data_IF_559362829962
#
_entry.id   IF_559362829962
#
_cell.length_a   1.000
_cell.length_b   1.000
_cell.length_c   1.000
_cell.angle_alpha   90.00
_cell.angle_beta   90.00
_cell.angle_gamma   90.00
#
_symmetry.space_group_name_H-M   'P 1'
#
loop_
_entity.id
_entity.type
_entity.pdbx_description
1 polymer ?
#
# COMPACT_ATOMS: atom_id res chain seq x y z
N UNK A 1 -56.95 100.02 35.92
CA UNK A 1 -57.31 100.17 37.13
C UNK A 1 -55.99 99.60 38.00
N UNK A 2 -54.71 100.60 38.34
CA UNK A 2 -53.71 100.82 39.04
C UNK A 2 -52.91 98.87 39.37
N UNK A 3 -51.79 99.23 38.70
CA UNK A 3 -50.46 99.95 39.39
C UNK A 3 -49.86 98.94 40.95
N UNK A 4 -48.90 98.55 40.57
CA UNK A 4 -48.23 98.00 42.14
C UNK A 4 -47.49 97.14 41.55
N UNK A 5 -46.09 97.21 40.79
CA UNK A 5 -44.61 97.61 41.46
C UNK A 5 -44.35 96.10 41.76
N UNK A 6 -43.69 95.33 41.27
CA UNK A 6 -41.72 95.29 41.14
C UNK A 6 -41.02 94.68 42.28
N UNK A 7 -39.79 94.23 42.36
CA UNK A 7 -39.31 93.76 41.45
C UNK A 7 -38.40 92.67 41.39
N UNK A 8 -37.85 92.05 40.25
CA UNK A 8 -37.24 90.83 39.53
C UNK A 8 -35.86 91.06 40.66
N UNK A 9 -34.91 89.75 41.13
CA UNK A 9 -33.49 89.49 40.97
C UNK A 9 -33.23 88.17 41.21
N UNK A 10 -32.59 87.76 39.62
CA UNK A 10 -31.51 87.37 39.57
C UNK A 10 -31.21 85.79 40.40
N UNK A 11 -31.29 84.53 40.66
CA UNK A 11 -30.30 83.80 40.25
C UNK A 11 -31.41 82.54 40.09
N UNK A 12 -30.38 81.68 39.56
CA UNK A 12 -31.22 79.59 39.35
C UNK A 12 -31.97 79.43 40.44
N UNK A 13 -32.90 79.69 40.61
CA UNK A 13 -32.97 78.24 41.25
C UNK A 13 -32.80 76.94 40.41
N UNK A 14 -31.97 76.26 41.29
CA UNK A 14 -31.12 74.92 41.02
C UNK A 14 -32.05 74.02 40.26
N UNK A 15 -32.09 74.35 38.54
CA UNK A 15 -32.97 73.61 37.87
C UNK A 15 -32.89 72.18 37.54
N UNK A 16 -31.21 71.68 38.40
CA UNK A 16 -30.62 70.68 39.03
C UNK A 16 -31.90 69.79 39.87
N UNK A 17 -32.20 70.94 41.01
CA UNK A 17 -32.74 70.31 42.37
C UNK A 17 -33.89 70.06 41.87
N UNK A 18 -34.87 71.26 41.20
CA UNK A 18 -36.50 71.07 40.54
C UNK A 18 -36.12 69.80 39.45
N UNK A 19 -34.98 69.61 38.85
CA UNK A 19 -35.51 68.55 37.74
C UNK A 19 -35.26 67.19 38.66
N UNK A 20 -34.57 67.21 39.53
CA UNK A 20 -33.93 65.77 40.72
C UNK A 20 -35.20 65.56 41.44
N UNK A 21 -35.82 66.50 42.09
CA UNK A 21 -37.24 66.68 42.72
C UNK A 21 -38.53 65.79 41.73
N UNK A 22 -38.63 66.48 40.78
CA UNK A 22 -39.24 65.95 39.22
C UNK A 22 -38.93 64.78 39.19
N UNK A 23 -37.58 64.43 38.91
CA UNK A 23 -37.34 63.07 38.57
C UNK A 23 -37.97 62.18 39.74
N UNK A 24 -37.19 62.34 40.99
CA UNK A 24 -37.61 61.64 41.82
C UNK A 24 -39.40 61.30 42.09
N UNK A 25 -40.39 62.16 41.98
CA UNK A 25 -41.39 61.85 42.00
C UNK A 25 -41.78 61.26 41.19
N UNK A 26 -41.61 60.98 39.65
CA UNK A 26 -41.66 60.37 38.49
C UNK A 26 -41.55 59.39 38.74
N UNK A 27 -40.08 59.08 39.42
CA UNK A 27 -39.90 57.69 39.57
C UNK A 27 -40.45 57.01 41.11
N UNK A 28 -40.94 57.89 42.22
CA UNK A 28 -41.72 57.04 42.83
C UNK A 28 -43.20 56.76 42.20
N UNK A 29 -44.03 57.38 41.60
CA UNK A 29 -45.10 57.53 40.83
C UNK A 29 -44.65 56.39 39.54
N UNK A 30 -43.73 56.42 39.04
CA UNK A 30 -43.07 55.04 38.29
C UNK A 30 -42.91 53.65 39.05
N UNK A 31 -42.90 53.82 40.24
CA UNK A 31 -42.44 52.69 41.22
C UNK A 31 -44.08 52.14 41.73
N UNK A 32 -44.71 53.22 41.29
CA UNK A 32 -46.03 52.68 41.83
C UNK A 32 -46.93 52.04 41.25
N UNK A 33 -46.51 52.39 39.66
CA UNK A 33 -46.80 51.77 38.39
C UNK A 33 -46.17 50.64 38.29
N UNK A 34 -45.08 50.28 38.71
CA UNK A 34 -43.80 49.45 38.64
C UNK A 34 -44.50 48.18 39.92
N UNK A 35 -45.78 48.86 40.75
CA UNK A 35 -45.62 47.86 42.12
C UNK A 35 -46.80 46.34 41.72
N UNK A 36 -47.38 46.02 42.54
CA UNK A 36 -47.42 44.44 42.54
C UNK A 36 -48.41 44.46 40.96
N UNK A 37 -48.10 43.02 40.54
CA UNK A 37 -48.40 42.88 39.18
C UNK A 37 -49.38 43.12 38.13
N UNK A 38 -50.69 43.60 39.00
CA UNK A 38 -52.17 43.69 38.17
C UNK A 38 -51.88 45.02 37.49
N UNK A 39 -51.72 46.07 38.24
CA UNK A 39 -51.91 47.14 37.81
C UNK A 39 -50.51 47.57 36.22
N UNK A 40 -49.55 46.79 36.28
CA UNK A 40 -48.94 46.43 34.94
C UNK A 40 -49.03 45.33 34.02
N UNK A 41 -50.17 44.58 33.99
CA UNK A 41 -50.62 44.03 33.25
C UNK A 41 -52.24 44.60 32.57
N UNK A 42 -52.99 44.85 33.39
CA UNK A 42 -54.05 46.00 32.89
C UNK A 42 -54.17 47.04 33.65
N UNK A 43 -53.63 48.15 32.92
CA UNK A 43 -53.81 49.42 32.60
C UNK A 43 -55.08 50.05 32.06
N UNK A 44 -56.05 50.58 32.75
CA UNK A 44 -57.23 51.35 31.47
C UNK A 44 -58.18 52.72 32.40
N UNK A 45 -58.20 53.70 31.80
CA UNK A 45 -58.82 54.54 32.04
C UNK A 45 -60.07 54.57 32.07
N UNK A 46 -61.11 54.01 33.03
CA UNK A 46 -61.87 53.60 32.80
C UNK A 46 -62.99 54.76 32.63
N UNK A 47 -62.65 56.17 33.72
CA UNK A 47 -62.95 57.63 33.28
C UNK A 47 -62.71 58.06 31.95
N UNK A 48 -61.81 57.93 31.04
CA UNK A 48 -61.36 58.75 30.14
C UNK A 48 -62.54 57.39 28.74
N UNK A 49 -62.22 56.46 29.26
CA UNK A 49 -63.26 55.54 28.00
C UNK A 49 -65.10 55.92 28.64
N UNK A 50 -65.42 56.04 29.47
CA UNK A 50 -66.86 56.68 29.69
C UNK A 50 -66.96 57.79 28.54
N UNK A 51 -65.92 58.92 29.15
CA UNK A 51 -66.33 60.29 28.64
C UNK A 51 -66.36 60.04 26.73
N UNK A 52 -65.21 59.54 26.43
CA UNK A 52 -65.56 58.70 25.13
C UNK A 52 -66.71 58.38 24.46
N UNK A 53 -66.98 57.13 25.07
CA UNK A 53 -68.94 56.84 25.01
C UNK A 53 -69.51 57.74 24.95
N UNK A 54 -69.93 58.50 26.08
CA UNK A 54 -71.10 59.58 25.55
C UNK A 54 -70.43 60.79 24.50
N UNK A 55 -69.44 60.90 24.40
CA UNK A 55 -69.38 61.78 23.32
C UNK A 55 -69.41 61.27 21.83
N UNK A 56 -69.34 60.30 21.96
CA UNK A 56 -69.83 59.47 20.56
C UNK A 56 -71.04 58.77 20.16
N UNK A 57 -72.33 58.50 21.71
CA UNK A 57 -73.31 58.46 21.74
C UNK A 57 -73.97 60.03 21.26
N UNK A 58 -73.93 61.39 21.49
CA UNK A 58 -73.76 62.41 20.82
C UNK A 58 -73.94 62.54 19.71
N UNK A 59 -72.26 62.03 19.59
CA UNK A 59 -72.11 62.43 17.48
C UNK A 59 -73.29 62.06 16.86
N UNK A 60 -72.87 60.31 17.66
CA UNK A 60 -74.37 59.47 16.54
C UNK A 60 -75.65 59.99 16.42
N UNK A 61 -76.27 60.32 17.73
CA UNK A 61 -77.32 61.12 17.96
C UNK A 61 -77.85 62.57 16.68
N UNK A 62 -76.36 63.25 16.76
CA UNK A 62 -76.79 64.61 16.05
C UNK A 62 -76.53 63.71 14.39
N UNK A 63 -75.48 63.54 13.94
CA UNK A 63 -75.42 61.96 12.80
C UNK A 63 -76.44 61.81 12.63
N UNK A 64 -77.51 60.88 12.79
CA UNK A 64 -78.70 60.62 12.98
C UNK A 64 -79.77 61.63 12.81
N UNK A 65 -79.92 62.59 13.07
CA UNK A 65 -80.57 63.57 13.23
C UNK A 65 -80.61 64.53 11.86
N UNK A 66 -79.16 64.60 11.11
CA UNK A 66 -78.55 65.59 10.20
C UNK A 66 -79.14 63.90 8.82
N UNK A 67 -78.61 62.95 9.30
CA UNK A 67 -79.38 61.80 7.87
C UNK A 67 -80.74 61.99 7.75
N UNK A 68 -81.70 61.93 8.75
CA UNK A 68 -83.17 61.92 8.86
C UNK A 68 -83.48 63.53 7.90
N UNK A 69 -83.22 64.55 8.51
CA UNK A 69 -83.49 65.78 7.02
C UNK A 69 -82.74 65.63 5.85
N UNK A 70 -81.15 64.87 5.95
CA UNK A 70 -80.75 64.94 4.24
C UNK A 70 -82.48 64.26 3.67
N UNK A 71 -82.41 62.98 4.18
CA UNK A 71 -83.27 61.62 3.74
C UNK A 71 -84.75 62.28 3.42
N UNK A 72 -85.05 63.41 4.26
CA UNK A 72 -86.59 64.05 4.03
C UNK A 72 -86.33 65.01 2.39
N UNK A 73 -85.48 65.74 2.88
CA UNK A 73 -85.16 67.10 1.62
C UNK A 73 -84.42 66.06 0.37
N UNK A 74 -83.90 64.92 0.36
CA UNK A 74 -83.89 64.21 -0.80
C UNK A 74 -85.37 63.51 -1.32
N UNK A 75 -85.80 62.83 -0.20
CA UNK A 75 -87.44 62.56 -1.01
C UNK A 75 -88.55 63.78 -1.41
N UNK A 76 -88.11 65.24 -0.71
CA UNK A 76 -88.95 66.66 -1.53
C UNK A 76 -88.38 66.51 -2.91
N UNK A 77 -86.85 66.43 -2.81
CA UNK A 77 -86.63 66.48 -4.48
C UNK A 77 -86.73 65.41 -5.37
N UNK A 78 -86.74 64.48 -5.11
CA UNK A 78 -87.32 62.93 -5.90
C UNK A 78 -88.67 63.14 -6.53
N UNK A 79 -89.68 63.64 -5.55
CA UNK A 79 -91.17 64.40 -5.51
C UNK A 79 -91.25 65.40 -6.62
N UNK A 80 -90.15 66.43 -6.60
CA UNK A 80 -90.22 67.58 -7.68
C UNK A 80 -89.87 67.05 -9.15
N UNK A 81 -89.00 65.95 -8.90
CA UNK A 81 -87.77 65.61 -10.55
C UNK A 81 -89.25 64.98 -10.83
N UNK A 82 -89.58 64.10 -9.92
CA UNK A 82 -90.76 63.45 -10.80
C UNK A 82 -91.58 63.93 -11.64
N UNK A 83 -92.44 65.19 -11.25
CA UNK A 83 -93.45 65.97 -11.38
C UNK A 83 -92.57 66.65 -12.60
N UNK A 84 -91.92 67.25 -12.67
CA UNK A 84 -91.02 67.69 -13.88
C UNK A 84 -90.93 66.74 -14.97
N UNK A 85 -90.22 65.91 -14.28
CA UNK A 85 -90.17 64.79 -15.88
C UNK A 85 -91.15 64.19 -16.53
N UNK A 86 -92.13 63.84 -15.98
CA UNK A 86 -93.71 63.94 -15.89
C UNK A 86 -94.00 64.65 -17.02
N UNK A 87 -94.20 66.54 -16.64
CA UNK A 87 -94.34 67.29 -17.10
C UNK A 87 -93.50 67.31 -18.83
N UNK A 88 -92.07 67.48 -18.43
CA UNK A 88 -91.38 67.44 -19.60
C UNK A 88 -91.33 66.04 -20.15
N UNK A 89 -91.92 64.99 -19.74
CA UNK A 89 -92.50 63.78 -20.53
C UNK A 89 -93.51 64.16 -21.98
N UNK A 90 -94.47 64.85 -21.20
CA UNK A 90 -95.72 65.23 -21.51
C UNK A 90 -95.18 66.29 -22.59
N UNK A 91 -95.04 67.40 -22.83
CA UNK A 91 -94.22 68.38 -23.57
C UNK A 91 -93.68 67.69 -24.71
N UNK A 92 -92.84 67.24 -24.53
CA UNK A 92 -91.69 66.16 -25.61
C UNK A 92 -92.38 65.55 -26.64
N UNK A 93 -93.78 65.15 -25.42
CA UNK A 93 -94.76 64.04 -26.44
C UNK A 93 -95.57 65.03 -26.97
N UNK A 94 -96.27 65.83 -26.87
CA UNK A 94 -96.63 66.60 -27.62
C UNK A 94 -95.94 67.62 -28.62
N UNK A 95 -95.21 67.86 -28.59
CA UNK A 95 -93.70 68.12 -29.40
C UNK A 95 -93.38 67.47 -30.29
N UNK A 96 -93.05 66.05 -30.19
CA UNK A 96 -92.84 64.89 -30.70
C UNK A 96 -94.24 65.07 -32.12
N UNK A 97 -95.45 64.87 -31.17
CA UNK A 97 -96.63 64.60 -31.79
C UNK A 97 -96.79 65.86 -32.90
N UNK A 98 -96.45 66.83 -32.57
CA UNK A 98 -96.47 68.04 -33.76
C UNK A 98 -95.82 68.25 -34.82
N UNK A 99 -94.79 67.67 -33.98
CA UNK A 99 -93.04 67.73 -35.21
C UNK A 99 -93.64 66.61 -36.43
N UNK A 100 -94.11 65.70 -35.45
CA UNK A 100 -94.34 64.18 -36.54
C UNK A 100 -95.12 64.76 -37.45
N UNK A 101 -96.72 65.31 -37.02
CA UNK A 101 -97.39 65.60 -38.15
C UNK A 101 -96.86 66.32 -39.08
N UNK A 102 -96.20 67.52 -38.74
CA UNK A 102 -95.64 68.57 -39.59
C UNK A 102 -94.13 67.73 -40.46
N UNK A 103 -93.71 66.81 -40.07
CA UNK A 103 -92.60 65.96 -41.02
C UNK A 103 -93.63 65.41 -42.08
N UNK A 104 -94.36 64.64 -41.48
CA UNK A 104 -95.58 64.00 -42.47
C UNK A 104 -95.93 64.99 -43.23
N UNK A 105 -96.57 65.85 -42.93
CA UNK A 105 -96.82 67.08 -44.11
C UNK A 105 -95.59 67.34 -44.95
N UNK A 106 -94.62 67.77 -44.79
CA UNK A 106 -93.77 68.17 -45.38
C UNK A 106 -92.83 66.81 -46.21
N UNK A 107 -92.88 65.70 -45.41
CA UNK A 107 -92.70 64.37 -46.07
C UNK A 107 -93.57 64.47 -47.43
N UNK A 108 -94.84 64.30 -47.14
CA UNK A 108 -96.06 64.08 -48.34
C UNK A 108 -95.81 65.27 -49.11
N UNK A 109 -95.34 66.41 -49.05
CA UNK A 109 -95.29 67.54 -49.91
C UNK A 109 -94.01 66.95 -50.85
N UNK A 110 -92.75 67.22 -49.92
CA UNK A 110 -91.47 66.75 -50.71
C UNK A 110 -91.85 65.58 -51.67
N UNK A 111 -92.61 64.66 -51.13
CA UNK A 111 -92.48 63.21 -51.59
C UNK A 111 -93.26 63.55 -53.31
N UNK A 112 -94.38 64.28 -53.12
CA UNK A 112 -95.60 64.51 -53.91
C UNK A 112 -94.08 65.57 -54.90
N UNK A 113 -93.41 66.56 -54.50
CA UNK A 113 -92.44 67.24 -55.48
C UNK A 113 -91.24 66.27 -56.14
N UNK A 114 -90.66 65.43 -55.17
CA UNK A 114 -89.76 64.45 -55.93
C UNK A 114 -90.81 63.38 -56.68
N UNK A 115 -91.96 62.94 -57.22
CA UNK A 115 -92.27 62.32 -57.60
C UNK A 115 -92.86 62.55 -59.08
N UNK A 116 -92.96 64.42 -59.02
CA UNK A 116 -92.95 65.21 -60.06
C UNK A 116 -91.32 65.47 -60.86
N UNK A 117 -90.55 65.87 -59.84
CA UNK A 117 -89.12 65.32 -60.03
C UNK A 117 -88.99 64.29 -61.03
N UNK A 118 -89.08 63.43 -60.00
CA UNK A 118 -88.46 61.85 -60.78
C UNK A 118 -89.49 61.71 -62.37
N UNK A 119 -90.44 62.14 -62.48
CA UNK A 119 -91.57 62.06 -63.80
C UNK A 119 -90.72 62.64 -64.66
N UNK A 120 -89.79 63.85 -64.27
CA UNK A 120 -89.00 64.97 -65.81
C UNK A 120 -87.64 63.70 -65.76
N UNK A 121 -86.91 63.14 -64.84
CA UNK A 121 -85.81 62.70 -64.47
C UNK A 121 -86.35 61.11 -65.21
N UNK A 122 -87.22 60.50 -65.28
CA UNK A 122 -87.10 59.62 -65.61
C UNK A 122 -87.22 59.07 -67.53
N UNK A 123 -87.37 60.67 -68.11
CA UNK A 123 -86.85 60.74 -69.41
C UNK A 123 -85.26 60.26 -69.42
N UNK A 124 -84.43 59.37 -69.05
CA UNK A 124 -83.30 59.27 -69.18
C UNK A 124 -82.62 59.82 -70.39
N UNK A 125 -81.30 60.51 -69.16
CA UNK A 125 -80.57 61.36 -70.25
C UNK A 125 -79.26 60.32 -70.67
N UNK A 126 -79.35 60.01 -72.07
CA UNK A 126 -78.08 59.50 -72.34
C UNK A 126 -76.87 60.08 -72.75
N UNK A 127 -75.71 59.80 -71.78
CA UNK A 127 -74.99 60.07 -71.57
C UNK A 127 -73.38 60.33 -72.64
N UNK A 128 -74.05 58.71 -73.59
CA UNK A 128 -72.85 59.73 -74.65
C UNK A 128 -73.64 60.21 -75.75
N UNK A 129 -74.52 60.47 -75.77
CA UNK A 129 -74.63 61.58 -76.20
C UNK A 129 -74.90 62.95 -76.04
N UNK A 130 -74.36 62.80 -74.76
CA UNK A 130 -74.58 64.53 -74.28
C UNK A 130 -72.91 65.01 -74.43
N UNK A 131 -73.13 66.39 -75.07
CA UNK A 131 -71.54 67.18 -74.91
C UNK A 131 -71.03 66.94 -73.74
N UNK A 132 -69.66 67.22 -73.84
CA UNK A 132 -68.86 67.12 -72.65
C UNK A 132 -69.03 68.37 -71.42
N UNK A 133 -69.65 69.40 -72.09
CA UNK A 133 -70.32 70.69 -71.10
C UNK A 133 -71.13 70.49 -70.32
N UNK A 134 -72.41 69.58 -70.81
CA UNK A 134 -73.65 69.07 -69.98
C UNK A 134 -73.11 68.02 -68.80
N UNK A 135 -71.26 67.52 -68.40
CA UNK A 135 -71.05 67.47 -67.04
C UNK A 135 -72.19 66.25 -66.91
N UNK A 136 -72.53 64.90 -68.14
CA UNK A 136 -73.39 63.97 -67.82
C UNK A 136 -72.32 62.75 -67.40
N UNK A 137 -71.16 62.86 -68.21
CA UNK A 137 -70.04 61.60 -68.25
C UNK A 137 -68.88 61.69 -67.86
N UNK A 138 -68.21 61.19 -67.47
CA UNK A 138 -66.85 61.55 -66.35
C UNK A 138 -65.50 60.43 -66.88
N UNK A 139 -64.88 60.14 -67.37
CA UNK A 139 -63.88 59.14 -67.81
C UNK A 139 -63.45 58.62 -66.42
N UNK A 140 -63.32 59.19 -65.22
CA UNK A 140 -63.03 58.54 -63.97
C UNK A 140 -64.13 57.38 -63.42
N UNK A 141 -64.88 57.68 -63.94
CA UNK A 141 -66.41 57.08 -63.46
C UNK A 141 -66.34 55.59 -64.81
N UNK A 142 -65.47 54.90 -64.15
CA UNK A 142 -65.15 53.14 -65.01
C UNK A 142 -66.31 52.57 -64.58
N UNK A 143 -67.42 52.52 -65.48
CA UNK A 143 -68.26 51.38 -65.40
C UNK A 143 -68.17 50.32 -65.71
N UNK A 144 -66.65 49.95 -66.11
CA UNK A 144 -65.57 48.51 -66.07
C UNK A 144 -65.17 48.70 -65.15
N UNK A 145 -65.12 49.27 -64.04
CA UNK A 145 -64.31 48.53 -62.65
C UNK A 145 -64.43 47.41 -62.04
N UNK A 146 -65.26 46.86 -61.92
CA UNK A 146 -66.26 45.69 -61.32
C UNK A 146 -65.00 44.49 -62.06
N UNK A 147 -65.96 44.26 -63.44
CA UNK A 147 -65.16 43.38 -64.38
C UNK A 147 -63.91 43.76 -64.52
N UNK A 148 -62.55 44.55 -64.17
CA UNK A 148 -61.75 44.77 -64.37
C UNK A 148 -60.84 44.13 -63.26
N UNK A 149 -61.35 44.47 -61.80
CA UNK A 149 -60.97 43.87 -60.04
C UNK A 149 -61.60 42.39 -60.85
N UNK A 150 -62.22 42.29 -61.06
CA UNK A 150 -62.41 40.43 -61.65
C UNK A 150 -61.36 39.98 -62.14
N UNK A 151 -60.91 40.21 -63.59
CA UNK A 151 -60.06 39.80 -64.15
C UNK A 151 -58.82 39.86 -63.62
N UNK A 152 -58.62 40.47 -62.66
CA UNK A 152 -56.91 41.28 -62.22
C UNK A 152 -57.14 40.27 -60.86
N UNK A 153 -58.09 39.89 -60.18
CA UNK A 153 -58.28 39.08 -59.12
C UNK A 153 -57.76 37.54 -59.43
N UNK A 154 -58.44 37.70 -60.67
CA UNK A 154 -58.40 35.70 -61.38
C UNK A 154 -56.82 35.88 -62.04
N UNK A 155 -56.31 36.51 -62.48
CA UNK A 155 -55.23 36.66 -62.77
C UNK A 155 -53.97 36.51 -62.03
N UNK A 156 -54.34 37.23 -61.19
CA UNK A 156 -53.25 36.84 -59.61
C UNK A 156 -53.50 35.15 -59.02
N UNK A 157 -54.56 35.35 -59.26
CA UNK A 157 -55.05 33.65 -58.23
C UNK A 157 -54.07 32.35 -59.33
N UNK A 158 -54.47 32.89 -60.80
CA UNK A 158 -53.41 31.95 -61.97
C UNK A 158 -52.20 32.08 -61.73
N UNK A 159 -51.77 33.14 -61.41
CA UNK A 159 -50.45 32.98 -61.43
C UNK A 159 -49.57 32.78 -59.97
N UNK A 160 -50.58 32.79 -58.62
CA UNK A 160 -50.22 32.27 -57.64
C UNK A 160 -50.21 30.77 -57.01
N UNK A 161 -51.04 29.99 -58.44
CA UNK A 161 -51.47 28.59 -58.65
C UNK A 161 -50.15 28.08 -59.42
N UNK A 162 -49.38 28.83 -60.27
CA UNK A 162 -48.64 28.64 -61.18
C UNK A 162 -47.19 28.68 -60.35
N UNK A 163 -47.36 29.50 -58.91
CA UNK A 163 -45.90 29.76 -58.66
C UNK A 163 -46.06 28.75 -58.06
N UNK A 164 -47.31 28.70 -56.86
CA UNK A 164 -46.82 27.32 -56.42
C UNK A 164 -46.44 26.03 -56.64
N UNK A 165 -47.29 25.96 -57.94
CA UNK A 165 -46.70 24.76 -58.74
C UNK A 165 -45.37 24.35 -58.58
N UNK A 166 -44.54 25.48 -59.60
CA UNK A 166 -43.43 25.44 -59.67
C UNK A 166 -42.70 25.41 -58.10
N UNK A 167 -43.21 26.04 -56.92
CA UNK A 167 -42.49 26.01 -55.87
C UNK A 167 -42.40 24.47 -55.23
N UNK A 168 -43.52 24.15 -55.78
CA UNK A 168 -44.00 22.41 -55.38
C UNK A 168 -43.04 21.51 -55.94
N UNK A 169 -42.64 21.87 -57.37
CA UNK A 169 -42.25 20.36 -58.37
C UNK A 169 -40.67 21.07 -57.72
N UNK A 170 -39.95 22.13 -57.36
CA UNK A 170 -38.57 22.60 -57.04
C UNK A 170 -38.24 21.37 -55.86
N UNK A 171 -39.25 22.09 -54.71
CA UNK A 171 -38.79 21.36 -53.34
C UNK A 171 -39.12 19.77 -53.49
N UNK A 172 -39.70 19.08 -54.62
CA UNK A 172 -39.98 17.61 -54.73
C UNK A 172 -38.41 17.48 -55.35
N UNK A 173 -38.07 18.01 -55.88
CA UNK A 173 -36.53 17.80 -56.83
C UNK A 173 -35.37 18.25 -55.94
N UNK A 174 -35.63 18.65 -55.11
CA UNK A 174 -34.00 19.15 -54.23
C UNK A 174 -34.64 18.13 -52.66
N UNK A 175 -35.97 17.15 -52.84
CA UNK A 175 -36.03 16.56 -51.74
C UNK A 175 -35.80 15.13 -52.63
N UNK A 176 -35.51 14.82 -53.55
CA UNK A 176 -34.89 13.62 -54.41
C UNK A 176 -33.71 13.74 -54.69
N UNK A 177 -33.10 14.84 -54.71
CA UNK A 177 -31.21 15.24 -54.84
C UNK A 177 -30.67 15.18 -53.22
N UNK A 178 -31.72 15.35 -52.54
CA UNK A 178 -31.39 15.28 -50.98
C UNK A 178 -31.28 13.69 -50.54
N UNK A 179 -32.14 12.99 -50.90
CA UNK A 179 -32.28 11.46 -51.02
C UNK A 179 -31.41 10.72 -51.89
N UNK A 180 -31.37 10.98 -52.94
CA UNK A 180 -29.74 10.74 -53.46
C UNK A 180 -28.97 10.69 -53.03
N UNK A 181 -28.32 11.49 -52.29
CA UNK A 181 -26.88 12.68 -51.73
C UNK A 181 -27.13 11.17 -50.51
N UNK A 182 -27.62 11.53 -49.75
CA UNK A 182 -27.70 10.26 -48.06
C UNK A 182 -27.97 9.11 -48.56
N UNK A 183 -28.47 8.78 -49.63
CA UNK A 183 -27.86 7.22 -50.43
C UNK A 183 -26.90 6.74 -50.48
N UNK A 184 -26.47 7.72 -50.74
CA UNK A 184 -24.77 7.58 -51.23
C UNK A 184 -23.93 8.18 -50.23
N UNK A 185 -24.04 8.68 -49.38
CA UNK A 185 -23.33 8.54 -47.84
C UNK A 185 -23.67 7.88 -47.31
N UNK A 186 -24.90 6.72 -47.02
CA UNK A 186 -24.95 5.56 -46.38
C UNK A 186 -24.25 4.09 -47.10
N UNK A 187 -24.14 4.17 -48.79
CA UNK A 187 -23.14 3.36 -49.44
C UNK A 187 -21.78 3.25 -49.18
N UNK A 188 -20.96 4.48 -48.79
CA UNK A 188 -20.11 4.80 -48.19
C UNK A 188 -19.68 4.63 -47.42
N UNK A 189 -20.02 5.03 -46.37
CA UNK A 189 -20.43 4.62 -44.63
C UNK A 189 -20.34 3.13 -44.54
N UNK A 190 -21.03 2.43 -45.36
CA UNK A 190 -21.27 0.82 -45.57
C UNK A 190 -19.76 0.32 -45.96
N UNK A 191 -18.81 0.86 -47.10
CA UNK A 191 -18.07 0.45 -47.68
C UNK A 191 -17.00 1.06 -46.61
N UNK A 192 -16.97 2.09 -45.96
CA UNK A 192 -16.01 1.78 -45.12
C UNK A 192 -15.87 1.05 -43.71
N UNK A 193 -17.04 0.89 -43.55
CA UNK A 193 -16.92 0.11 -42.36
C UNK A 193 -16.55 -1.66 -43.13
N UNK A 194 -17.05 -2.22 -43.55
CA UNK A 194 -16.59 -3.33 -43.99
C UNK A 194 -15.01 -3.29 -44.27
N UNK A 195 -14.29 -2.32 -45.30
CA UNK A 195 -12.98 -2.04 -45.46
C UNK A 195 -12.33 -2.01 -43.85
N UNK A 196 -13.12 -1.16 -43.05
CA UNK A 196 -12.47 -1.49 -41.77
C UNK A 196 -12.09 -2.88 -41.13
N UNK A 197 -13.55 -3.74 -41.38
CA UNK A 197 -13.43 -4.95 -40.70
C UNK A 197 -12.60 -5.99 -41.43
N UNK A 198 -12.28 -5.97 -42.77
CA UNK A 198 -11.42 -6.34 -43.65
C UNK A 198 -10.07 -6.15 -43.19
N UNK A 199 -9.50 -4.85 -43.04
CA UNK A 199 -8.09 -4.80 -41.97
C UNK A 199 -7.92 -4.95 -40.91
N UNK A 200 -8.81 -5.06 -39.60
CA UNK A 200 -8.91 -5.83 -38.80
C UNK A 200 -8.60 -7.39 -38.52
N UNK A 201 -9.32 -7.87 -39.71
CA UNK A 201 -9.15 -9.58 -39.42
C UNK A 201 -7.91 -9.78 -40.18
N UNK A 202 -7.28 -8.61 -41.50
CA UNK A 202 -5.67 -9.16 -41.67
C UNK A 202 -4.62 -8.94 -40.86
N UNK A 203 -5.07 -7.93 -39.80
CA UNK A 203 -3.74 -7.51 -39.15
C UNK A 203 -4.04 -8.71 -37.92
N UNK A 204 -5.06 -9.11 -37.45
CA UNK A 204 -5.94 -10.31 -36.67
C UNK A 204 -4.81 -11.95 -37.11
N UNK A 205 -4.91 -11.75 -38.66
CA UNK A 205 -4.33 -12.93 -39.02
C UNK A 205 -3.01 -12.82 -38.93
N UNK A 206 -2.50 -11.43 -39.44
CA UNK A 206 -1.11 -11.46 -38.93
C UNK A 206 -0.64 -11.80 -38.13
N UNK A 207 -0.96 -11.03 -37.04
CA UNK A 207 -0.49 -11.20 -35.49
C UNK A 207 -0.61 -12.41 -34.73
N UNK A 208 -1.99 -13.39 -35.10
CA UNK A 208 -1.64 -14.60 -35.09
C UNK A 208 -0.87 -15.73 -35.67
N UNK A 209 -0.06 -15.72 -36.98
CA UNK A 209 1.18 -15.95 -38.11
C UNK A 209 2.62 -15.39 -37.10
N UNK A 210 2.45 -14.57 -36.85
CA UNK A 210 3.70 -13.71 -35.88
C UNK A 210 3.60 -14.95 -34.29
N UNK A 211 2.48 -14.48 -33.91
CA UNK A 211 2.40 -15.42 -32.98
C UNK A 211 3.10 -17.24 -32.50
N UNK A 212 2.58 -17.45 -33.45
CA UNK A 212 2.71 -19.22 -34.13
C UNK A 212 4.00 -19.30 -34.36
N UNK A 213 4.46 -18.23 -34.89
CA UNK A 213 5.88 -18.18 -35.22
C UNK A 213 7.14 -17.70 -34.32
N UNK A 214 6.82 -17.01 -33.48
CA UNK A 214 7.43 -17.12 -31.98
C UNK A 214 7.52 -18.07 -31.51
N UNK A 215 5.77 -18.75 -31.30
CA UNK A 215 5.99 -20.04 -29.84
C UNK A 215 6.63 -21.19 -30.81
N UNK A 216 6.86 -20.80 -32.05
CA UNK A 216 7.59 -22.61 -32.44
C UNK A 216 9.07 -21.86 -32.43
N UNK A 217 9.46 -20.81 -32.65
CA UNK A 217 11.01 -20.25 -32.56
C UNK A 217 11.63 -20.59 -30.98
N UNK A 218 10.90 -20.48 -29.89
CA UNK A 218 10.61 -20.28 -28.18
C UNK A 218 10.83 -21.61 -28.25
N UNK A 219 10.05 -22.49 -29.04
CA UNK A 219 10.06 -24.36 -28.49
C UNK A 219 11.35 -24.76 -29.42
N UNK A 220 11.89 -23.78 -30.14
CA UNK A 220 13.21 -24.21 -31.02
C UNK A 220 13.93 -24.35 -29.84
N UNK A 221 14.42 -22.79 -29.71
CA UNK A 221 15.63 -22.59 -28.75
C UNK A 221 15.09 -22.87 -27.22
N UNK A 222 14.16 -23.52 -26.31
CA UNK A 222 14.45 -24.59 -25.49
C UNK A 222 14.43 -25.75 -25.55
N UNK A 223 14.44 -26.53 -26.81
CA UNK A 223 15.29 -27.93 -27.14
C UNK A 223 16.55 -27.82 -27.10
N UNK A 224 16.76 -26.62 -28.29
CA UNK A 224 18.40 -26.30 -28.37
C UNK A 224 18.99 -26.15 -27.19
N UNK A 225 18.88 -25.56 -25.41
CA UNK A 225 19.18 -25.24 -24.69
C UNK A 225 19.27 -26.39 -23.78
N UNK A 226 18.25 -27.26 -24.06
CA UNK A 226 17.86 -28.88 -23.60
C UNK A 226 19.13 -29.72 -23.94
N UNK A 227 19.42 -29.45 -25.26
CA UNK A 227 20.18 -30.27 -25.96
C UNK A 227 21.34 -30.14 -24.93
N UNK A 228 22.15 -29.01 -25.71
CA UNK A 228 23.26 -28.12 -24.73
C UNK A 228 23.63 -28.72 -23.73
N UNK A 229 22.42 -28.18 -22.42
CA UNK A 229 22.56 -29.28 -20.91
C UNK A 229 22.82 -30.47 -21.30
N UNK A 230 22.16 -31.27 -21.99
CA UNK A 230 22.18 -32.61 -22.62
C UNK A 230 24.23 -32.93 -22.40
N UNK A 231 24.67 -32.57 -23.63
CA UNK A 231 26.00 -32.11 -23.63
C UNK A 231 26.52 -31.91 -22.97
N UNK A 232 26.39 -31.01 -22.08
CA UNK A 232 27.50 -30.20 -21.15
C UNK A 232 27.40 -31.52 -20.10
N UNK A 233 26.36 -32.02 -19.38
CA UNK A 233 26.16 -33.03 -18.33
C UNK A 233 26.91 -34.12 -18.86
N UNK A 234 26.88 -34.72 -20.53
CA UNK A 234 27.46 -35.96 -20.75
C UNK A 234 29.11 -35.37 -20.67
N UNK A 235 29.80 -34.56 -20.79
CA UNK A 235 30.91 -33.78 -20.93
C UNK A 235 31.36 -33.61 -19.86
N UNK A 236 30.51 -33.46 -19.17
CA UNK A 236 31.43 -33.29 -17.60
C UNK A 236 31.28 -34.48 -16.85
N UNK A 237 30.33 -34.93 -16.92
CA UNK A 237 30.07 -36.72 -16.80
C UNK A 237 31.71 -37.76 -17.05
N UNK A 238 31.78 -37.31 -18.53
CA UNK A 238 33.38 -37.99 -19.22
C UNK A 238 34.40 -37.03 -18.69
N UNK A 239 34.52 -36.12 -18.15
CA UNK A 239 35.33 -35.65 -17.13
C UNK A 239 35.71 -35.73 -16.41
N UNK A 240 34.61 -36.06 -15.62
CA UNK A 240 34.65 -36.33 -13.98
C UNK A 240 35.59 -37.84 -13.84
N UNK A 241 34.59 -38.91 -15.07
CA UNK A 241 35.33 -40.98 -15.18
C UNK A 241 36.79 -40.10 -15.61
N UNK A 242 37.14 -39.78 -16.42
CA UNK A 242 38.28 -39.74 -17.04
C UNK A 242 39.75 -38.90 -15.33
N UNK A 243 38.88 -38.06 -15.09
CA UNK A 243 39.79 -37.40 -14.32
C UNK A 243 39.74 -38.41 -12.31
N UNK A 244 38.95 -39.52 -12.36
CA UNK A 244 38.84 -40.23 -11.23
C UNK A 244 39.43 -41.21 -12.17
N UNK A 245 39.47 -41.82 -13.38
CA UNK A 245 40.57 -42.76 -13.47
C UNK A 245 42.10 -42.13 -14.43
N UNK A 246 42.12 -40.89 -13.79
CA UNK A 246 43.64 -40.07 -13.97
C UNK A 246 44.53 -40.78 -13.32
N UNK A 247 45.89 -41.63 -13.73
CA UNK A 247 46.65 -41.61 -12.71
C UNK A 247 47.17 -41.11 -11.50
N UNK A 248 46.84 -39.02 -11.53
CA UNK A 248 46.91 -38.40 -10.50
C UNK A 248 46.43 -38.61 -9.61
N UNK A 249 44.91 -38.86 -9.82
CA UNK A 249 44.06 -38.91 -8.88
C UNK A 249 43.69 -40.21 -7.91
N UNK A 250 44.20 -41.50 -8.77
CA UNK A 250 44.19 -42.63 -8.74
C UNK A 250 45.31 -43.17 -8.15
N UNK A 251 46.57 -41.95 -7.87
CA UNK A 251 47.77 -42.05 -7.56
C UNK A 251 47.87 -43.46 -7.86
N UNK A 252 48.16 -44.15 -8.93
CA UNK A 252 48.35 -45.12 -9.34
C UNK A 252 50.14 -45.15 -9.77
N UNK A 253 50.26 -47.01 -8.54
CA UNK A 253 52.13 -46.96 -8.16
C UNK A 253 52.52 -47.30 -9.42
N UNK A 254 52.00 -47.81 -10.54
CA UNK A 254 52.67 -48.45 -11.82
C UNK A 254 53.22 -46.87 -12.45
N UNK A 255 53.13 -45.67 -12.01
CA UNK A 255 53.75 -44.37 -12.60
C UNK A 255 55.12 -44.74 -12.57
N UNK A 256 55.71 -44.92 -11.35
CA UNK A 256 56.93 -44.99 -10.85
C UNK A 256 58.08 -46.31 -12.21
N UNK A 257 56.89 -46.79 -12.58
CA UNK A 257 57.55 -48.05 -13.84
C UNK A 257 58.04 -47.43 -15.02
N UNK A 258 59.86 -47.94 -14.57
CA UNK A 258 60.53 -47.98 -16.49
C UNK A 258 59.89 -48.66 -17.17
N UNK A 259 59.77 -48.49 -18.90
CA UNK A 259 58.87 -49.21 -19.58
C UNK A 259 60.42 -50.44 -19.99
N UNK A 260 59.68 -51.59 -19.95
CA UNK A 260 60.98 -52.73 -20.15
C UNK A 260 61.87 -53.42 -18.89
N UNK A 261 61.50 -52.29 -17.65
CA UNK A 261 62.42 -52.99 -16.33
C UNK A 261 61.58 -53.21 -15.61
N UNK A 262 61.87 -54.24 -14.50
CA UNK A 262 61.32 -54.92 -13.49
C UNK A 262 61.40 -53.59 -12.42
N UNK A 263 59.80 -53.60 -11.69
CA UNK A 263 59.68 -52.38 -10.51
C UNK A 263 60.78 -52.95 -9.26
N UNK A 264 61.26 -54.44 -9.28
CA UNK A 264 61.93 -54.19 -7.72
C UNK A 264 63.20 -54.19 -8.10
N UNK A 265 64.01 -53.75 -9.35
CA UNK A 265 65.28 -53.44 -9.60
C UNK A 265 65.87 -51.21 -9.69
N UNK A 266 64.50 -51.09 -10.41
CA UNK A 266 64.70 -49.42 -10.74
C UNK A 266 63.78 -48.94 -11.22
N UNK A 267 63.17 -47.75 -10.37
CA UNK A 267 62.54 -47.19 -10.69
C UNK A 267 62.31 -45.30 -11.02
N UNK A 268 61.69 -44.99 -11.89
CA UNK A 268 61.50 -43.42 -11.91
C UNK A 268 61.25 -43.04 -10.46
N UNK A 269 62.46 -41.92 -10.10
CA UNK A 269 62.59 -41.25 -9.13
C UNK A 269 61.48 -40.20 -8.79
N UNK A 270 60.99 -39.51 -9.98
CA UNK A 270 60.07 -38.46 -9.60
C UNK A 270 58.81 -38.74 -9.14
N UNK A 271 58.08 -40.59 -9.64
CA UNK A 271 57.30 -40.45 -9.57
C UNK A 271 56.93 -42.38 -8.30
N UNK A 272 58.30 -41.76 -7.43
CA UNK A 272 58.69 -42.93 -6.52
C UNK A 272 57.37 -42.77 -5.40
N UNK A 273 56.64 -43.63 -4.91
CA UNK A 273 55.60 -43.37 -3.67
C UNK A 273 56.02 -44.31 -2.21
N UNK A 274 56.64 -44.79 -2.46
CA UNK A 274 57.16 -45.84 -1.45
C UNK A 274 57.31 -47.01 -1.85
N UNK A 275 56.99 -48.27 -0.62
CA UNK A 275 56.82 -49.55 -1.10
C UNK A 275 55.79 -50.17 -1.38
N UNK A 276 55.41 -51.16 -2.02
CA UNK A 276 54.41 -51.87 -2.08
C UNK A 276 53.76 -52.61 -0.47
N UNK A 277 52.24 -52.65 -0.21
CA UNK A 277 52.24 -53.25 0.74
C UNK A 277 52.70 -54.91 0.56
N UNK A 278 53.02 -55.37 -0.30
CA UNK A 278 53.69 -56.68 -0.16
C UNK A 278 54.79 -56.34 0.29
N UNK A 279 55.97 -55.84 0.26
CA UNK A 279 57.64 -55.71 0.20
C UNK A 279 57.55 -54.68 1.87
N UNK A 280 56.14 -54.01 2.20
CA UNK A 280 56.36 -53.62 3.33
C UNK A 280 56.14 -55.03 4.20
N UNK A 281 55.18 -56.13 4.00
CA UNK A 281 55.20 -57.07 4.92
C UNK A 281 56.39 -57.97 5.04
N UNK A 282 56.63 -58.28 3.97
CA UNK A 282 57.97 -58.78 3.80
C UNK A 282 59.47 -58.46 4.52
N UNK A 283 59.52 -57.10 4.55
CA UNK A 283 60.30 -56.36 5.52
C UNK A 283 60.01 -56.54 7.09
N UNK A 284 58.51 -56.57 7.20
CA UNK A 284 57.95 -56.49 8.87
C UNK A 284 58.29 -58.25 9.14
N UNK A 285 58.11 -59.18 8.43
CA UNK A 285 58.55 -60.41 8.55
C UNK A 285 59.73 -60.77 8.76
N UNK A 286 60.95 -60.09 7.83
CA UNK A 286 61.95 -60.41 8.44
C UNK A 286 62.52 -59.48 9.73
N UNK A 287 61.73 -58.04 10.19
CA UNK A 287 61.90 -57.69 11.16
C UNK A 287 61.80 -58.76 12.44
N UNK A 288 60.18 -59.22 12.14
CA UNK A 288 59.76 -60.45 13.49
C UNK A 288 60.82 -60.88 13.61
N UNK A 289 61.35 -62.17 12.45
CA UNK A 289 61.96 -62.89 12.32
C UNK A 289 63.59 -62.69 12.98
N UNK A 290 64.47 -61.52 12.80
CA UNK A 290 65.54 -60.52 13.57
C UNK A 290 65.08 -60.70 14.36
N UNK A 291 63.75 -60.34 15.22
CA UNK A 291 63.49 -60.00 16.55
C UNK A 291 63.95 -61.43 17.54
N UNK A 292 63.05 -62.40 16.47
CA UNK A 292 63.03 -63.26 17.08
C UNK A 292 64.05 -64.16 17.34
N UNK A 293 65.23 -64.08 16.85
CA UNK A 293 66.76 -64.27 16.85
C UNK A 293 67.62 -63.59 17.83
N UNK A 294 67.32 -62.37 17.85
CA UNK A 294 67.57 -61.85 18.82
C UNK A 294 67.48 -62.34 20.39
N UNK A 295 66.08 -62.96 20.17
CA UNK A 295 65.16 -63.43 21.42
C UNK A 295 65.93 -64.36 21.78
N UNK A 296 66.50 -65.33 20.63
CA UNK A 296 66.96 -66.93 20.97
C UNK A 296 68.71 -66.44 21.49
N UNK A 297 69.35 -65.76 20.72
CA UNK A 297 70.72 -65.69 21.37
C UNK A 297 70.32 -64.92 22.87
N UNK A 298 69.90 -64.01 23.42
CA UNK A 298 69.29 -63.51 24.52
C UNK A 298 69.41 -64.29 25.33
N UNK A 299 68.64 -65.51 25.25
CA UNK A 299 68.03 -66.83 26.20
C UNK A 299 69.32 -67.65 25.56
N UNK A 300 70.12 -68.21 24.81
CA UNK A 300 71.43 -68.97 24.89
C UNK A 300 72.31 -68.00 25.73
N UNK A 301 72.70 -66.93 26.07
CA UNK A 301 73.55 -66.10 26.20
C UNK A 301 73.17 -66.39 28.17
N UNK A 302 71.63 -66.30 28.43
CA UNK A 302 71.31 -66.69 29.92
C UNK A 302 71.37 -67.91 30.31
N UNK A 303 71.15 -68.79 29.81
CA UNK A 303 71.49 -70.04 29.81
C UNK A 303 72.71 -70.39 29.87
N UNK A 304 73.72 -69.79 29.33
CA UNK A 304 75.11 -69.74 29.68
C UNK A 304 75.59 -69.31 30.86
N UNK A 305 75.19 -68.24 30.73
CA UNK A 305 75.86 -67.28 31.89
C UNK A 305 74.93 -68.01 33.53
N UNK A 306 73.94 -68.55 33.12
CA UNK A 306 73.40 -69.55 34.47
C UNK A 306 74.47 -71.00 34.78
N UNK A 307 74.71 -71.83 33.52
CA UNK A 307 75.61 -72.67 33.47
C UNK A 307 77.50 -72.17 34.06
N UNK A 308 77.58 -71.27 33.18
CA UNK A 308 79.14 -70.90 34.27
C UNK A 308 78.67 -70.44 35.82
N UNK A 309 77.57 -69.44 36.13
CA UNK A 309 77.30 -69.50 37.19
C UNK A 309 77.13 -70.86 38.49
N UNK A 310 76.23 -71.81 38.31
CA UNK A 310 76.37 -73.20 38.46
C UNK A 310 77.81 -73.96 38.50
N UNK A 311 78.83 -73.69 37.26
CA UNK A 311 79.94 -74.54 37.45
C UNK A 311 80.99 -73.17 38.50
N UNK A 312 80.82 -72.13 38.45
CA UNK A 312 81.51 -71.49 39.77
C UNK A 312 81.29 -71.73 40.93
N UNK A 313 79.85 -71.63 40.95
CA UNK A 313 79.27 -72.17 42.28
C UNK A 313 79.82 -73.41 42.91
N UNK A 314 79.66 -74.48 42.14
CA UNK A 314 80.52 -76.16 42.08
C UNK A 314 81.86 -75.70 42.70
N UNK A 315 82.46 -75.14 41.92
CA UNK A 315 84.39 -74.89 41.53
C UNK A 315 84.45 -74.25 43.21
N UNK A 316 83.69 -72.97 43.87
CA UNK A 316 83.74 -72.59 44.97
C UNK A 316 83.33 -73.94 46.12
N UNK A 317 82.48 -74.30 45.87
CA UNK A 317 81.88 -75.45 47.03
C UNK A 317 83.25 -76.18 46.81
N UNK A 318 83.80 -77.26 45.91
CA UNK A 318 85.34 -77.75 45.86
C UNK A 318 86.34 -77.10 46.57
N UNK A 319 86.55 -76.04 46.20
CA UNK A 319 87.89 -75.02 46.85
C UNK A 319 87.13 -75.08 48.80
N UNK A 320 86.37 -74.73 48.99
CA UNK A 320 86.17 -74.52 50.35
C UNK A 320 86.00 -76.26 50.86
N UNK A 321 85.74 -76.82 50.19
CA UNK A 321 85.89 -78.17 50.88
C UNK A 321 87.55 -78.99 50.86
N UNK A 322 88.11 -78.52 49.76
CA UNK A 322 89.90 -78.81 49.73
C UNK A 322 90.28 -77.76 51.29
N UNK A 323 89.79 -76.36 51.29
CA UNK A 323 90.39 -75.92 52.06
C UNK A 323 90.21 -76.01 53.64
N UNK A 324 88.59 -76.61 53.95
CA UNK A 324 88.86 -77.03 55.32
C UNK A 324 89.25 -78.52 55.77
N UNK A 325 89.52 -79.69 54.35
CA UNK A 325 90.22 -80.54 54.37
C UNK A 325 92.06 -80.35 54.65
N UNK A 326 92.23 -78.89 53.94
CA UNK A 326 93.72 -79.06 54.72
C UNK A 326 94.03 -77.89 55.93
N UNK A 327 92.97 -77.07 56.37
CA UNK A 327 92.85 -76.82 57.78
C UNK A 327 92.63 -78.15 58.96
N UNK A 328 92.00 -79.31 58.39
CA UNK A 328 92.18 -80.38 59.11
C UNK A 328 93.62 -80.82 58.90
N UNK A 329 93.89 -81.14 57.93
CA UNK A 329 95.38 -81.38 57.82
C UNK A 329 96.48 -80.64 58.45
N UNK A 330 96.30 -79.52 58.53
CA UNK A 330 97.20 -78.55 59.87
C UNK A 330 97.04 -78.62 61.28
N UNK A 331 95.65 -78.92 61.63
CA UNK A 331 95.36 -79.18 63.08
C UNK A 331 96.16 -80.76 63.47
N UNK A 332 96.09 -81.62 62.52
CA UNK A 332 96.47 -83.04 62.69
C UNK A 332 97.81 -82.61 62.73
N UNK A 333 98.89 -81.87 61.83
CA UNK A 333 99.99 -82.41 61.97
C UNK A 333 100.30 -81.16 63.41
N UNK A 334 99.72 -79.88 63.92
CA UNK A 334 99.68 -79.39 65.00
C UNK A 334 99.78 -79.97 66.49
N UNK A 335 99.10 -81.12 66.30
CA UNK A 335 98.75 -82.01 67.30
C UNK A 335 100.01 -82.80 67.25
N UNK A 336 100.19 -83.06 66.24
CA UNK A 336 101.49 -84.04 65.79
C UNK A 336 102.86 -83.22 66.22
N UNK A 337 102.98 -82.19 65.38
CA UNK A 337 103.68 -81.53 66.63
C UNK A 337 104.16 -81.46 68.05
N UNK A 338 103.28 -80.94 68.34
CA UNK A 338 102.80 -81.04 70.15
C UNK A 338 102.99 -81.85 70.79
N UNK A 339 102.61 -83.28 70.34
CA UNK A 339 103.07 -84.42 71.01
C UNK A 339 104.77 -85.11 70.46
N UNK A 340 105.01 -84.83 69.44
CA UNK A 340 106.34 -84.86 69.56
C UNK A 340 107.31 -83.95 69.89
N UNK A 341 106.88 -82.61 70.28
CA UNK A 341 107.84 -81.39 70.88
C UNK A 341 107.80 -82.18 72.61
N UNK A 342 106.67 -82.62 73.21
CA UNK A 342 106.09 -83.50 74.24
C UNK A 342 106.97 -84.88 74.53
N UNK A 343 107.43 -85.37 73.40
CA UNK A 343 108.40 -86.89 73.95
C UNK A 343 109.88 -85.91 74.16
N UNK A 344 110.34 -85.00 73.16
CA UNK A 344 111.64 -84.31 72.96
C UNK A 344 111.86 -83.91 74.49
N UNK A 345 111.16 -83.29 75.13
CA UNK A 345 110.69 -82.65 76.39
C UNK A 345 111.10 -83.72 77.46
N UNK A 346 110.61 -84.85 77.53
CA UNK A 346 110.60 -86.02 78.08
C UNK A 346 111.98 -86.64 77.79
N UNK A 347 112.69 -86.58 76.26
CA UNK A 347 114.13 -87.20 75.89
C UNK A 347 115.12 -86.56 76.83
N UNK A 348 114.75 -85.24 76.77
CA UNK A 348 115.61 -83.91 77.00
C UNK A 348 116.05 -84.18 78.87
N UNK A 349 114.94 -84.05 79.79
CA UNK A 349 114.83 -84.21 80.89
C UNK A 349 115.32 -85.55 81.59
N UNK A 350 115.20 -86.78 80.78
CA UNK A 350 116.40 -87.67 80.99
C UNK A 350 117.66 -87.96 80.98
N UNK A 351 118.06 -87.00 80.07
CA UNK A 351 119.39 -87.17 79.47
C UNK A 351 120.13 -86.25 80.46
N UNK A 352 119.39 -85.04 81.11
CA UNK A 352 119.64 -84.27 82.10
C UNK A 352 120.45 -84.84 83.75
N UNK A 353 119.45 -86.06 83.96
CA UNK A 353 119.31 -86.75 85.16
C UNK A 353 120.45 -87.50 84.74
N UNK A 354 120.80 -88.51 83.68
CA UNK A 354 121.71 -89.35 83.48
C UNK A 354 123.15 -88.61 83.22
N UNK A 355 123.40 -87.62 82.83
CA UNK A 355 124.59 -86.74 82.90
C UNK A 355 125.04 -86.17 84.35
N UNK A 356 124.03 -86.04 85.43
CA UNK A 356 124.43 -85.04 86.56
C UNK A 356 124.75 -86.72 87.39
N UNK A 357 124.42 -88.01 87.58
CA UNK A 357 125.14 -89.31 88.07
C UNK A 357 126.55 -89.61 87.39
N UNK A 358 126.69 -89.16 86.53
CA UNK A 358 128.07 -89.86 85.83
C UNK A 358 128.62 -88.75 85.84
N UNK A 359 128.58 -87.62 86.87
CA UNK A 359 129.98 -86.65 87.26
C UNK A 359 130.36 -86.69 88.38
N UNK A 360 129.62 -87.37 89.21
CA UNK A 360 130.46 -87.37 90.90
C UNK A 360 131.09 -88.84 90.29
N UNK A 361 132.52 -88.33 90.79
CA UNK A 361 133.65 -89.64 90.43
C UNK A 361 133.24 -90.19 92.11
N UNK A 362 133.97 -91.26 92.58
CA UNK A 362 134.08 -92.24 93.75
C UNK A 362 135.78 -92.65 93.56
N UNK A 363 136.32 -92.64 94.79
CA UNK A 363 137.47 -93.17 94.99
C UNK A 363 137.85 -94.23 95.69
N UNK A 364 138.20 -95.39 94.84
CA UNK A 364 138.41 -96.44 95.66
C UNK A 364 139.38 -97.11 96.79
N UNK A 365 139.21 -97.43 97.46
CA UNK A 365 140.48 -97.56 98.84
C UNK A 365 141.78 -98.08 98.55
N UNK A 366 141.45 -99.27 97.23
CA UNK A 366 142.94 -99.59 96.96
C UNK A 366 143.81 -98.62 96.26
N UNK A 367 143.26 -97.15 96.25
CA UNK A 367 144.38 -96.05 95.70
C UNK A 367 145.24 -96.20 96.85
N UNK A 368 145.34 -96.00 98.20
CA UNK A 368 146.11 -95.78 99.03
C UNK A 368 147.32 -96.71 99.43
N UNK A 369 146.86 -98.11 99.13
CA UNK A 369 147.64 -99.56 99.26
C UNK A 369 148.76 -99.61 98.29
N UNK A 370 148.85 -98.56 97.43
CA UNK A 370 150.14 -98.97 96.45
C UNK A 370 151.58 -97.34 96.87
N UNK A 371 150.87 -97.48 98.13
CA UNK A 371 152.22 -95.91 98.19
C UNK A 371 153.28 -97.05 99.30
N UNK A 372 154.24 -97.03 99.26
CA UNK A 372 155.37 -97.61 100.19
C UNK A 372 155.54 -99.11 100.62
N UNK A 373 155.42 -100.12 99.25
CA UNK A 373 155.24 -101.37 99.56
C UNK A 373 157.10 -102.15 99.16
N UNK A 374 158.24 -101.36 98.97
CA UNK A 374 159.18 -101.59 99.08
C UNK A 374 160.51 -101.11 99.19
N UNK A 375 161.50 -101.57 99.98
CA UNK A 375 162.27 -101.22 101.07
C UNK A 375 163.55 -100.14 101.14
N UNK A 376 163.60 -99.28 100.92
CA UNK A 376 165.03 -98.31 101.40
C UNK A 376 164.98 -97.54 102.61
#
# INVERSE_FOLDING_TARGET
>A
MVVGSMPPPTAPEDKEELRIEARRQREIERLKKLGPGRLRFIGADIAGMKNQVEERQRQDATDREAKRASEEEDAAIRRYLLQVESEDAFAKRRELLTLRNDWDQQSAEACQGRARYAATRALGIDPDNCAPGAAQKFEGEDAARLERIRLQALQMKQWSIQKMAEDAQRNANESEDQAAYMAQLFEIERLMEELHRGNERERAAAAAEISRFNQSLLAQQRQGESDRHRREQEENSREIQLTLQSNFVSENPLQAALPGMSFDHRVRVDHWKGFSGEQTKYYLRQNDDILDDKARRKQQEREQAEQDARAQKELQRTLAHEEYLAQQRRAQMEMDVRATREQQRQQAADREKSSAERGRGKIEPSFFQKFGQSYR
#
